data_IF_810971276168
#
_entry.id   IF_810971276168
#
_cell.length_a   1.000
_cell.length_b   1.000
_cell.length_c   1.000
_cell.angle_alpha   90.00
_cell.angle_beta   90.00
_cell.angle_gamma   90.00
#
_symmetry.space_group_name_H-M   'P 1'
#
loop_
_entity.id
_entity.type
_entity.pdbx_description
1 polymer ?
#
# COMPACT_ATOMS: atom_id res chain seq x y z
N UNK A 1 27.87 54.89 -56.55
CA UNK A 1 27.50 53.97 -55.25
C UNK A 1 27.64 53.23 -55.10
N UNK A 2 28.71 52.90 -53.83
CA UNK A 2 28.92 51.73 -53.72
C UNK A 2 27.76 50.95 -52.39
N UNK A 3 27.10 50.22 -52.98
CA UNK A 3 26.09 49.42 -52.08
C UNK A 3 26.50 48.83 -50.82
N UNK A 4 27.09 49.08 -50.02
CA UNK A 4 27.22 48.08 -48.64
C UNK A 4 26.42 46.81 -48.52
N UNK A 5 26.21 45.92 -48.98
CA UNK A 5 26.31 44.54 -48.30
C UNK A 5 26.40 44.77 -46.33
N UNK A 6 25.16 44.96 -46.31
CA UNK A 6 25.56 44.74 -44.30
C UNK A 6 25.47 43.31 -44.33
N UNK A 7 26.66 42.76 -44.37
CA UNK A 7 26.33 40.97 -43.95
C UNK A 7 25.68 41.04 -42.30
N UNK A 8 25.07 40.37 -42.09
CA UNK A 8 23.91 39.84 -41.29
C UNK A 8 24.90 39.03 -40.44
N UNK A 9 26.54 39.53 -39.87
CA UNK A 9 26.94 38.40 -38.72
C UNK A 9 26.41 37.53 -37.84
N UNK A 10 25.44 37.30 -38.12
CA UNK A 10 24.44 36.53 -37.09
C UNK A 10 25.70 35.96 -36.08
N UNK A 11 25.73 36.36 -35.04
CA UNK A 11 27.28 35.96 -34.01
C UNK A 11 27.15 34.61 -33.50
N UNK A 12 27.83 33.47 -34.09
CA UNK A 12 27.35 32.61 -33.66
C UNK A 12 27.62 31.94 -32.21
N UNK A 13 26.59 31.88 -31.45
CA UNK A 13 26.46 31.71 -30.36
C UNK A 13 26.69 30.38 -30.17
N UNK A 14 27.14 30.17 -28.65
CA UNK A 14 27.44 28.69 -27.72
C UNK A 14 26.04 27.83 -28.02
N UNK A 15 26.48 26.45 -28.24
CA UNK A 15 25.39 25.96 -27.97
C UNK A 15 24.43 26.38 -26.08
N UNK A 16 23.42 26.51 -26.03
CA UNK A 16 22.58 26.45 -25.08
C UNK A 16 21.65 25.12 -24.53
N UNK A 17 21.51 25.04 -23.24
CA UNK A 17 20.34 23.53 -22.44
C UNK A 17 19.22 24.34 -22.47
N UNK A 18 18.48 24.68 -22.88
CA UNK A 18 17.76 25.36 -21.66
C UNK A 18 18.01 26.72 -20.98
N UNK A 19 17.24 27.24 -20.62
CA UNK A 19 17.38 28.89 -20.14
C UNK A 19 18.64 28.78 -19.05
N UNK A 20 18.91 28.01 -18.32
CA UNK A 20 20.13 27.41 -17.18
C UNK A 20 21.51 27.27 -17.81
N UNK A 21 21.17 27.23 -19.09
CA UNK A 21 22.26 26.41 -19.73
C UNK A 21 22.74 25.24 -19.00
N UNK A 22 22.08 24.23 -19.17
CA UNK A 22 22.45 22.71 -18.21
C UNK A 22 23.41 22.48 -18.69
N UNK A 23 24.53 21.89 -17.37
CA UNK A 23 25.09 20.97 -17.90
C UNK A 23 25.34 19.62 -17.27
N UNK A 24 24.31 19.54 -16.65
CA UNK A 24 24.19 17.55 -15.94
C UNK A 24 22.33 17.84 -16.18
N UNK A 25 22.14 16.29 -15.87
CA UNK A 25 20.70 16.14 -16.11
C UNK A 25 20.27 14.47 -15.21
N UNK A 26 19.74 15.14 -14.29
CA UNK A 26 19.70 13.88 -13.42
C UNK A 26 17.96 12.93 -14.06
N UNK A 27 18.09 12.05 -14.02
CA UNK A 27 16.61 11.31 -14.20
C UNK A 27 16.41 10.16 -13.43
N UNK A 28 15.15 9.72 -13.42
CA UNK A 28 15.26 8.29 -13.29
C UNK A 28 15.10 7.44 -14.21
N UNK A 29 15.40 6.01 -14.22
CA UNK A 29 15.30 5.02 -15.30
C UNK A 29 14.13 5.33 -15.94
N UNK A 30 13.93 4.82 -16.71
CA UNK A 30 12.67 4.95 -17.53
C UNK A 30 11.72 6.42 -17.70
N UNK A 31 12.80 7.19 -17.10
CA UNK A 31 11.88 8.18 -17.05
C UNK A 31 12.52 9.04 -18.50
N UNK A 32 12.34 10.23 -18.92
CA UNK A 32 12.28 11.04 -19.64
C UNK A 32 12.57 12.46 -19.91
N UNK A 33 13.38 13.35 -20.02
CA UNK A 33 13.84 14.78 -20.04
C UNK A 33 13.82 15.51 -21.13
N UNK A 34 13.09 16.32 -21.46
CA UNK A 34 13.17 17.00 -22.40
C UNK A 34 14.03 18.67 -22.36
N UNK A 35 15.13 18.70 -23.06
CA UNK A 35 15.44 20.06 -23.26
C UNK A 35 15.43 20.94 -24.11
N UNK A 36 14.92 22.16 -24.24
CA UNK A 36 15.37 22.89 -25.34
C UNK A 36 16.92 23.56 -25.59
N UNK A 37 17.42 23.45 -26.92
CA UNK A 37 18.56 23.75 -27.10
C UNK A 37 18.17 25.29 -28.28
N UNK A 38 19.54 25.99 -28.06
CA UNK A 38 19.54 27.31 -28.42
C UNK A 38 21.12 27.36 -28.94
N UNK A 39 21.50 28.47 -29.76
CA UNK A 39 22.47 28.94 -30.19
C UNK A 39 23.34 28.00 -31.35
N UNK A 40 24.18 27.50 -31.75
CA UNK A 40 25.15 26.62 -32.95
C UNK A 40 24.43 27.71 -34.10
N UNK A 41 24.14 26.74 -34.94
CA UNK A 41 23.96 26.90 -36.30
C UNK A 41 22.30 26.25 -36.56
N UNK A 42 21.66 26.36 -35.29
CA UNK A 42 20.38 25.70 -35.36
C UNK A 42 19.96 24.43 -35.95
N UNK A 43 21.25 23.71 -35.77
CA UNK A 43 21.15 22.28 -37.02
C UNK A 43 21.59 21.29 -35.87
N UNK A 44 21.04 20.56 -34.73
CA UNK A 44 21.76 19.76 -33.99
C UNK A 44 21.78 18.53 -34.13
N UNK A 45 22.72 17.85 -33.94
CA UNK A 45 22.76 16.32 -33.67
C UNK A 45 23.09 15.93 -31.94
N UNK A 46 23.07 15.10 -31.63
CA UNK A 46 23.53 14.27 -30.33
C UNK A 46 24.06 12.79 -30.26
N UNK A 47 24.67 12.80 -29.60
CA UNK A 47 25.23 11.41 -29.21
C UNK A 47 25.60 10.80 -27.91
N UNK A 48 25.31 10.25 -26.92
CA UNK A 48 25.37 9.49 -25.82
C UNK A 48 26.95 8.71 -25.77
N UNK A 49 27.48 8.55 -25.15
CA UNK A 49 28.79 8.07 -25.16
C UNK A 49 28.48 6.31 -24.51
N UNK A 50 27.28 6.52 -23.81
CA UNK A 50 26.54 4.70 -23.24
C UNK A 50 25.57 4.88 -23.02
N UNK A 51 25.22 4.03 -24.52
CA UNK A 51 23.63 4.05 -24.69
C UNK A 51 23.21 3.03 -24.14
N UNK A 52 24.08 2.25 -23.18
CA UNK A 52 23.03 1.22 -22.05
C UNK A 52 22.27 2.06 -21.19
N UNK A 53 22.93 3.29 -20.46
CA UNK A 53 22.34 4.18 -19.49
C UNK A 53 21.81 4.74 -19.86
N UNK A 54 21.80 5.46 -20.99
CA UNK A 54 20.77 6.29 -21.84
C UNK A 54 20.46 6.60 -23.21
N UNK A 55 19.34 6.94 -23.62
CA UNK A 55 18.94 7.12 -25.22
C UNK A 55 18.77 8.86 -25.09
N UNK A 56 19.81 9.47 -26.27
CA UNK A 56 19.25 10.84 -26.84
C UNK A 56 18.84 10.81 -28.17
N UNK A 57 17.45 11.83 -28.27
CA UNK A 57 17.04 11.96 -29.42
C UNK A 57 17.11 13.31 -29.90
N UNK A 58 17.17 14.20 -30.81
CA UNK A 58 17.06 15.43 -30.84
C UNK A 58 15.88 15.23 -32.52
N UNK A 59 15.08 16.79 -31.88
CA UNK A 59 13.90 16.47 -32.79
C UNK A 59 13.69 18.03 -33.10
N UNK A 60 14.10 18.88 -34.57
CA UNK A 60 14.74 20.27 -34.62
C UNK A 60 15.71 20.68 -33.33
N UNK A 61 15.23 21.58 -32.44
CA UNK A 61 15.66 21.87 -31.59
C UNK A 61 15.41 21.78 -29.80
N UNK A 62 15.11 20.13 -29.89
CA UNK A 62 14.29 19.93 -28.72
C UNK A 62 15.24 18.84 -28.27
N UNK A 63 16.33 18.70 -27.44
CA UNK A 63 17.02 17.13 -27.20
C UNK A 63 16.24 16.53 -25.95
N UNK A 64 16.25 15.11 -26.55
CA UNK A 64 15.02 14.37 -25.88
C UNK A 64 16.36 13.10 -25.03
N UNK A 65 16.57 13.20 -23.70
CA UNK A 65 16.95 12.16 -22.90
C UNK A 65 16.36 10.93 -22.14
N UNK A 66 16.58 9.86 -22.18
CA UNK A 66 15.40 8.69 -21.49
C UNK A 66 16.67 7.89 -21.03
N UNK A 67 16.20 7.40 -20.03
CA UNK A 67 17.35 7.16 -18.84
C UNK A 67 16.88 5.60 -18.97
N UNK A 68 17.82 4.85 -19.40
CA UNK A 68 17.55 3.22 -19.44
C UNK A 68 18.19 2.34 -18.44
N UNK A 69 18.96 2.41 -18.08
CA UNK A 69 19.84 1.71 -17.26
C UNK A 69 20.36 2.99 -15.88
N UNK A 70 20.10 2.44 -14.24
CA UNK A 70 21.42 2.86 -13.89
C UNK A 70 22.94 3.28 -13.75
N UNK A 71 23.50 4.67 -13.82
CA UNK A 71 24.29 5.02 -14.21
C UNK A 71 24.94 6.04 -14.63
N UNK A 72 26.08 6.00 -14.94
CA UNK A 72 26.35 7.63 -15.27
C UNK A 72 27.22 7.73 -16.95
N UNK A 73 26.97 8.36 -17.35
CA UNK A 73 27.29 8.78 -19.30
C UNK A 73 27.30 10.50 -19.23
N UNK A 74 27.42 10.61 -20.93
CA UNK A 74 27.63 11.73 -21.04
C UNK A 74 26.41 12.23 -22.35
N UNK A 75 25.97 12.70 -23.32
CA UNK A 75 25.64 13.31 -24.17
C UNK A 75 26.73 14.27 -25.07
N UNK A 76 26.96 14.32 -26.01
CA UNK A 76 28.13 15.12 -26.94
C UNK A 76 26.66 15.50 -28.11
N UNK A 77 26.98 17.03 -27.97
CA UNK A 77 25.39 18.03 -28.81
C UNK A 77 26.32 18.73 -29.84
N UNK A 78 26.00 18.37 -31.35
CA UNK A 78 26.97 19.34 -32.25
C UNK A 78 26.11 20.25 -32.98
N UNK A 79 27.01 21.02 -33.24
CA UNK A 79 26.03 21.92 -33.94
C UNK A 79 26.80 22.73 -34.69
N UNK A 80 27.03 22.14 -35.97
CA UNK A 80 28.80 22.81 -37.32
C UNK A 80 29.62 22.77 -36.19
N UNK A 81 30.45 23.67 -36.24
CA UNK A 81 32.26 23.44 -35.16
C UNK A 81 31.65 23.62 -33.80
N UNK A 82 30.40 23.38 -33.13
CA UNK A 82 30.10 24.04 -31.43
C UNK A 82 30.11 22.82 -31.28
N UNK A 83 30.21 22.06 -30.00
CA UNK A 83 30.32 21.43 -28.86
C UNK A 83 30.15 21.61 -27.86
N UNK A 84 28.85 20.78 -27.46
CA UNK A 84 28.55 21.10 -25.90
C UNK A 84 28.13 19.84 -25.30
N UNK A 85 29.14 19.63 -24.37
CA UNK A 85 28.32 18.01 -23.49
C UNK A 85 28.00 18.39 -22.25
N UNK A 86 26.83 17.22 -22.08
CA UNK A 86 25.85 17.12 -20.54
C UNK A 86 26.25 16.13 -20.08
N UNK A 87 26.66 15.90 -19.04
CA UNK A 87 26.09 14.69 -18.31
C UNK A 87 25.04 14.33 -17.66
N UNK A 88 24.81 13.07 -17.71
CA UNK A 88 23.88 12.10 -17.28
C UNK A 88 23.96 11.32 -16.36
N UNK A 89 23.24 11.60 -14.94
CA UNK A 89 22.95 10.54 -14.28
C UNK A 89 21.65 9.61 -13.99
N UNK A 90 21.49 8.39 -14.10
CA UNK A 90 20.31 7.45 -14.43
C UNK A 90 20.17 7.05 -13.21
N UNK A 91 19.10 7.04 -12.26
CA UNK A 91 18.94 7.40 -11.01
C UNK A 91 17.76 5.87 -10.59
N UNK A 92 18.03 4.87 -9.93
CA UNK A 92 16.98 4.09 -9.27
C UNK A 92 16.43 4.48 -7.77
N UNK A 93 15.52 5.08 -7.91
CA UNK A 93 14.88 5.52 -6.29
C UNK A 93 14.81 4.56 -5.89
N UNK A 94 15.27 4.77 -4.29
CA UNK A 94 15.01 3.32 -3.57
C UNK A 94 13.64 2.96 -3.43
N UNK A 95 13.90 1.49 -2.87
CA UNK A 95 12.50 0.63 -2.99
C UNK A 95 12.15 1.49 -1.62
N UNK A 96 10.57 1.94 -1.86
CA UNK A 96 9.63 1.98 -0.52
C UNK A 96 8.03 1.64 -0.93
N UNK A 97 8.00 1.22 0.34
CA UNK A 97 6.03 0.78 0.17
C UNK A 97 5.55 1.93 1.36
N UNK A 98 4.65 2.17 0.49
CA UNK A 98 3.66 3.11 1.35
C UNK A 98 3.16 2.95 2.81
N UNK A 99 3.28 1.95 3.28
CA UNK A 99 2.88 1.48 4.51
C UNK A 99 3.86 0.50 4.80
N UNK A 100 4.35 0.54 6.49
CA UNK A 100 5.50 -0.70 6.74
C UNK A 100 4.29 -1.64 7.71
N UNK A 101 3.14 -1.42 7.99
CA UNK A 101 2.57 -2.37 8.41
C UNK A 101 1.07 -1.65 8.06
N UNK A 102 -0.11 -2.55 7.85
CA UNK A 102 -1.43 -2.20 7.75
C UNK A 102 -2.49 -3.00 8.57
N UNK A 103 -3.24 -3.22 9.04
CA UNK A 103 -4.51 -3.42 9.78
C UNK A 103 -5.95 -3.87 9.10
N UNK A 104 -6.28 -4.97 8.85
CA UNK A 104 -7.58 -5.53 7.75
C UNK A 104 -8.48 -6.01 8.80
N UNK A 105 -9.44 -6.01 8.48
CA UNK A 105 -10.30 -7.41 8.98
C UNK A 105 -11.01 -8.24 7.79
N UNK A 106 -11.27 -9.55 8.39
CA UNK A 106 -11.34 -10.65 7.68
C UNK A 106 -12.76 -9.70 6.83
N UNK A 107 -12.61 -10.44 4.95
CA UNK A 107 -13.69 -10.07 4.49
C UNK A 107 -14.11 -8.48 3.95
N UNK A 108 -13.19 -7.73 4.39
CA UNK A 108 -13.15 -6.48 4.45
C UNK A 108 -13.25 -5.97 2.71
N UNK A 109 -13.39 -5.01 2.37
CA UNK A 109 -12.82 -4.35 0.98
C UNK A 109 -11.36 -4.44 0.55
N UNK A 110 -10.55 -4.64 -0.47
CA UNK A 110 -9.71 -4.76 -0.14
C UNK A 110 -8.23 -3.58 -0.33
N UNK A 111 -7.29 -3.83 0.44
CA UNK A 111 -6.25 -2.71 0.51
C UNK A 111 -5.47 -2.70 -0.45
N UNK A 112 -5.16 -1.51 -0.76
CA UNK A 112 -3.93 -1.01 -1.74
C UNK A 112 -2.77 -0.71 -1.25
N UNK A 113 -1.84 -1.06 -1.89
CA UNK A 113 -0.79 -0.11 -1.29
C UNK A 113 0.22 0.12 -2.18
N UNK A 114 0.82 0.95 -2.67
CA UNK A 114 1.93 1.57 -3.75
C UNK A 114 3.20 1.11 -3.88
N UNK A 115 3.85 0.53 -4.70
CA UNK A 115 5.49 0.47 -4.15
C UNK A 115 5.85 1.31 -5.18
N UNK A 116 7.09 1.67 -4.68
CA UNK A 116 7.50 3.21 -5.51
C UNK A 116 9.41 2.37 -5.43
N UNK A 117 9.56 3.61 -6.44
CA UNK A 117 11.29 2.97 -6.62
C UNK A 117 12.02 1.50 -6.88
N UNK A 118 13.43 1.52 -6.46
CA UNK A 118 13.65 0.29 -6.53
C UNK A 118 13.89 -0.76 -8.18
N UNK A 119 13.76 -0.05 -9.01
CA UNK A 119 13.69 -0.26 -10.56
C UNK A 119 12.50 -1.20 -10.47
N UNK A 120 12.83 -2.13 -11.55
CA UNK A 120 11.48 -3.44 -11.31
C UNK A 120 11.12 -3.92 -10.26
N UNK A 121 10.30 -4.47 -9.64
CA UNK A 121 10.29 -5.08 -8.91
C UNK A 121 10.02 -6.80 -9.64
N UNK A 122 11.33 -7.42 -8.76
CA UNK A 122 11.84 -8.91 -9.69
C UNK A 122 10.97 -9.75 -8.87
N UNK A 123 10.96 -9.93 -7.59
CA UNK A 123 9.90 -10.96 -6.49
C UNK A 123 9.21 -10.37 -5.50
N UNK A 124 7.99 -10.96 -5.38
CA UNK A 124 7.29 -11.09 -4.04
C UNK A 124 6.66 -12.16 -3.68
N UNK A 125 7.52 -12.03 -2.36
CA UNK A 125 6.91 -13.71 -1.35
C UNK A 125 6.07 -12.91 -0.61
N UNK A 126 5.21 -13.96 -0.35
CA UNK A 126 4.14 -13.89 0.77
C UNK A 126 3.87 -15.33 1.53
N UNK A 127 4.64 -15.03 2.47
CA UNK A 127 4.63 -15.35 4.20
C UNK A 127 2.91 -15.21 4.58
N UNK A 128 2.48 -16.59 4.69
CA UNK A 128 1.18 -16.55 5.07
C UNK A 128 0.65 -17.96 5.05
N UNK A 129 1.97 -18.98 6.03
CA UNK A 129 1.00 -20.23 6.67
C UNK A 129 -0.40 -20.44 6.68
N UNK A 130 -1.26 -19.38 7.25
CA UNK A 130 -2.58 -20.05 7.81
C UNK A 130 -3.64 -19.48 6.80
N UNK A 131 -2.72 -18.82 5.53
CA UNK A 131 -4.11 -18.54 4.13
C UNK A 131 -4.64 -17.19 4.77
N UNK A 132 -4.55 -16.63 5.48
CA UNK A 132 -4.93 -14.92 6.15
C UNK A 132 -5.50 -14.25 5.17
N UNK A 133 -4.49 -13.83 4.38
CA UNK A 133 -4.56 -12.87 3.15
C UNK A 133 -4.72 -13.94 1.68
N UNK A 134 -5.18 -12.65 0.78
CA UNK A 134 -4.74 -12.92 -0.86
C UNK A 134 -4.11 -11.64 -1.09
N UNK A 135 -2.97 -12.08 -1.68
CA UNK A 135 -1.98 -10.97 -2.05
C UNK A 135 -1.76 -10.86 -3.69
N UNK A 136 -2.34 -9.91 -4.76
CA UNK A 136 -2.13 -9.62 -6.21
C UNK A 136 -1.15 -8.30 -6.16
N UNK A 137 -0.52 -8.06 -6.57
CA UNK A 137 1.13 -7.35 -7.35
C UNK A 137 0.37 -6.84 -9.22
N UNK A 138 -0.10 -5.77 -9.13
CA UNK A 138 0.04 -5.23 -10.25
C UNK A 138 1.21 -4.24 -11.24
N UNK A 139 2.16 -5.48 -12.15
CA UNK A 139 3.26 -4.78 -12.07
C UNK A 139 3.18 -3.65 -13.10
N UNK A 140 2.15 -3.43 -13.77
CA UNK A 140 1.97 -1.70 -15.14
C UNK A 140 1.88 -1.07 -13.79
N UNK A 141 0.90 -0.90 -12.23
CA UNK A 141 0.52 -0.23 -11.40
C UNK A 141 1.78 -0.16 -10.12
N UNK A 142 2.27 -0.70 -10.12
CA UNK A 142 2.95 -0.68 -9.01
C UNK A 142 2.27 -0.98 -7.44
N UNK A 143 0.89 -1.18 -7.38
CA UNK A 143 -0.34 -1.95 -6.72
C UNK A 143 -0.18 -3.18 -6.50
N UNK A 144 -0.16 -3.19 -4.71
CA UNK A 144 -0.21 -4.42 -4.44
C UNK A 144 -1.89 -4.28 -3.93
N UNK A 145 -2.88 -5.16 -4.37
CA UNK A 145 -4.15 -5.39 -3.91
C UNK A 145 -3.98 -6.24 -2.36
N UNK A 146 -4.47 -6.30 -1.67
CA UNK A 146 -4.69 -7.37 -0.11
C UNK A 146 -5.73 -7.58 -0.01
N UNK A 147 -6.28 -8.51 0.08
CA UNK A 147 -7.64 -8.81 0.92
C UNK A 147 -7.61 -9.99 1.83
N UNK A 148 -8.34 -9.74 3.50
CA UNK A 148 -8.02 -10.53 4.06
C UNK A 148 -8.87 -11.49 4.36
N UNK A 149 -8.72 -12.85 4.75
CA UNK A 149 -10.19 -13.39 5.30
C UNK A 149 -10.28 -14.43 6.79
N UNK A 150 -9.14 -14.50 6.85
CA UNK A 150 -8.94 -14.99 8.29
C UNK A 150 -8.34 -13.75 9.41
N UNK A 151 -8.25 -14.26 10.42
CA UNK A 151 -7.87 -13.51 11.63
C UNK A 151 -6.22 -14.15 11.66
N UNK A 152 -5.02 -13.34 11.55
CA UNK A 152 -3.81 -13.68 11.81
C UNK A 152 -3.25 -12.49 11.24
N UNK A 153 -1.40 -13.24 10.91
CA UNK A 153 -0.58 -12.33 10.38
C UNK A 153 0.01 -13.02 9.46
N UNK A 154 0.50 -12.04 8.12
CA UNK A 154 1.38 -12.71 7.03
C UNK A 154 2.25 -11.19 7.22
N UNK A 155 3.24 -11.74 6.34
CA UNK A 155 4.61 -10.78 5.67
C UNK A 155 4.40 -11.06 4.17
N UNK A 156 4.48 -9.72 3.53
CA UNK A 156 4.82 -10.27 2.34
C UNK A 156 6.60 -8.96 2.26
N UNK A 157 6.83 -10.01 0.98
CA UNK A 157 8.26 -9.33 0.75
C UNK A 157 8.47 -8.63 -0.27
N UNK A 158 8.91 -7.56 -0.40
CA UNK A 158 8.98 -6.86 -1.88
C UNK A 158 10.28 -7.13 -2.09
N UNK A 159 10.70 -7.48 -3.11
CA UNK A 159 12.51 -7.45 -3.44
C UNK A 159 12.49 -6.76 -4.87
N UNK A 160 13.70 -5.94 -4.96
CA UNK A 160 13.89 -4.66 -6.15
C UNK A 160 14.88 -5.46 -7.12
N UNK A 161 14.76 -5.19 -8.14
CA UNK A 161 16.32 -5.31 -9.18
C UNK A 161 17.41 -5.35 -8.84
N UNK A 162 18.01 -4.35 -7.52
CA UNK A 162 18.94 -4.13 -7.04
C UNK A 162 19.02 -5.37 -6.02
N UNK A 163 18.29 -6.40 -5.80
CA UNK A 163 18.15 -6.92 -4.60
C UNK A 163 17.69 -6.63 -2.80
N UNK A 164 17.70 -5.23 -3.04
CA UNK A 164 16.75 -4.94 -1.83
C UNK A 164 15.65 -5.73 -1.60
N UNK A 165 15.40 -5.31 -0.16
CA UNK A 165 14.23 -5.84 0.21
C UNK A 165 13.70 -5.01 1.37
N UNK A 166 12.30 -4.43 1.13
CA UNK A 166 11.24 -4.23 1.69
C UNK A 166 10.17 -4.63 1.92
N UNK A 167 9.49 -5.32 3.61
CA UNK A 167 8.47 -5.66 4.10
C UNK A 167 7.18 -4.58 4.51
N UNK A 168 6.30 -5.50 4.11
CA UNK A 168 4.82 -5.27 4.87
C UNK A 168 4.47 -6.05 5.75
N UNK A 169 4.09 -5.60 7.07
CA UNK A 169 3.07 -6.17 7.73
C UNK A 169 2.12 -6.47 7.56
N UNK A 170 0.90 -7.13 7.46
CA UNK A 170 -0.26 -7.42 7.57
C UNK A 170 -0.73 -8.22 8.36
N UNK A 171 -1.41 -7.20 9.65
CA UNK A 171 -2.36 -7.94 10.88
C UNK A 171 -3.69 -8.25 10.68
N UNK A 172 -4.66 -8.87 10.55
CA UNK A 172 -5.57 -9.04 10.43
C UNK A 172 -6.52 -9.70 11.80
N UNK A 173 -7.42 -8.70 11.73
CA UNK A 173 -8.27 -8.89 13.42
C UNK A 173 -9.47 -8.45 12.88
N UNK A 174 -10.40 -9.27 13.71
CA UNK A 174 -11.82 -9.65 13.59
C UNK A 174 -12.23 -8.23 14.57
N UNK A 175 -11.23 -7.83 15.81
CA UNK A 175 -11.92 -6.44 16.24
C UNK A 175 -11.39 -5.36 16.15
N UNK A 176 -10.87 -4.65 15.08
CA UNK A 176 -10.22 -3.71 14.34
C UNK A 176 -10.90 -2.63 14.72
N UNK A 177 -11.59 -2.15 14.31
CA UNK A 177 -12.57 -0.71 14.59
C UNK A 177 -13.06 -0.82 15.62
N UNK A 178 -13.15 0.34 16.51
CA UNK A 178 -13.82 0.89 18.19
C UNK A 178 -15.48 0.87 17.67
N UNK A 179 -16.23 0.36 18.26
CA UNK A 179 -17.59 0.41 17.54
C UNK A 179 -18.28 -0.72 17.13
N UNK A 180 -17.60 -1.84 16.60
CA UNK A 180 -17.76 -2.65 15.58
C UNK A 180 -18.39 -4.02 15.96
N UNK A 181 -19.33 -3.71 16.99
CA UNK A 181 -19.72 -5.39 18.01
C UNK A 181 -20.67 -6.17 17.37
N UNK A 182 -20.05 -7.45 17.48
CA UNK A 182 -20.00 -8.58 17.21
C UNK A 182 -19.41 -9.96 17.39
N UNK A 183 -19.59 -10.80 16.30
CA UNK A 183 -19.08 -12.06 16.79
C UNK A 183 -18.19 -12.64 15.72
N UNK A 184 -16.98 -13.06 15.88
CA UNK A 184 -16.32 -13.16 15.10
C UNK A 184 -15.28 -14.48 15.18
N UNK A 185 -15.08 -15.47 14.15
CA UNK A 185 -14.16 -16.71 14.33
C UNK A 185 -12.77 -15.90 13.84
N UNK A 186 -11.60 -16.55 14.85
CA UNK A 186 -10.40 -16.07 15.19
C UNK A 186 -9.46 -17.42 14.92
N UNK A 187 -10.28 -18.67 14.05
CA UNK A 187 -9.38 -19.90 13.32
C UNK A 187 -9.23 -19.62 12.18
N UNK A 188 -8.36 -20.34 10.87
CA UNK A 188 -8.20 -19.94 9.37
C UNK A 188 -9.13 -20.78 8.95
N UNK A 189 -9.88 -21.57 9.46
CA UNK A 189 -10.99 -22.71 9.16
C UNK A 189 -12.55 -22.08 9.65
N UNK A 190 -12.26 -21.03 10.72
CA UNK A 190 -13.29 -20.94 11.18
C UNK A 190 -14.24 -19.79 10.09
N UNK A 191 -15.64 -19.70 9.95
CA UNK A 191 -16.44 -19.31 8.90
C UNK A 191 -16.17 -17.88 9.75
N UNK A 192 -16.37 -16.15 9.21
CA UNK A 192 -16.03 -15.31 9.94
C UNK A 192 -17.02 -14.73 9.61
N UNK A 193 -18.13 -14.73 10.78
CA UNK A 193 -19.46 -13.86 11.02
C UNK A 193 -19.45 -12.72 11.68
N UNK A 194 -19.85 -11.60 10.71
CA UNK A 194 -19.97 -10.87 11.01
C UNK A 194 -21.70 -9.99 11.18
N UNK A 195 -22.52 -9.56 12.82
CA UNK A 195 -23.51 -9.11 12.59
C UNK A 195 -23.55 -7.57 11.75
N UNK A 196 -24.01 -7.64 10.55
CA UNK A 196 -24.35 -6.00 10.24
C UNK A 196 -24.88 -4.92 11.00
N UNK A 197 -25.51 -5.60 12.01
CA UNK A 197 -26.19 -4.75 13.54
C UNK A 197 -26.42 -5.27 14.42
N UNK A 198 -25.13 -4.79 15.51
CA UNK A 198 -25.53 -6.06 16.80
C UNK A 198 -25.76 -4.54 17.53
N UNK A 199 -26.42 -4.52 18.22
CA UNK A 199 -26.67 -3.65 19.63
C UNK A 199 -26.86 -4.52 20.63
N UNK A 200 -25.44 -4.04 21.75
CA UNK A 200 -25.58 -4.60 22.86
C UNK A 200 -26.25 -4.05 24.05
N UNK A 201 -27.49 -4.56 23.59
CA UNK A 201 -28.36 -4.49 25.42
C UNK A 201 -27.47 -4.72 26.43
N UNK A 202 -27.06 -3.86 27.39
CA UNK A 202 -26.47 -4.02 28.76
C UNK A 202 -27.34 -3.70 29.53
N UNK A 203 -28.02 -4.91 30.28
CA UNK A 203 -28.64 -4.06 31.02
C UNK A 203 -28.05 -5.19 32.65
N UNK A 204 -27.56 -4.03 33.62
CA UNK A 204 -26.92 -4.30 34.99
C UNK A 204 -28.10 -5.23 35.40
N UNK A 205 -27.33 -6.61 36.10
CA UNK A 205 -27.60 -7.61 36.51
C UNK A 205 -28.38 -8.65 35.68
N UNK A 206 -28.61 -8.28 34.35
CA UNK A 206 -29.28 -9.65 33.51
C UNK A 206 -28.30 -10.23 32.56
N UNK A 207 -27.55 -9.16 32.05
CA UNK A 207 -26.55 -9.49 30.96
C UNK A 207 -26.05 -8.72 29.59
N UNK A 208 -25.60 -9.10 28.39
CA UNK A 208 -25.26 -8.64 27.18
C UNK A 208 -26.41 -9.25 26.39
N UNK A 209 -26.95 -8.78 25.65
CA UNK A 209 -27.86 -8.91 24.57
C UNK A 209 -26.97 -8.81 23.12
N UNK A 210 -26.84 -9.42 22.27
CA UNK A 210 -26.24 -9.74 21.02
C UNK A 210 -27.55 -9.71 19.41
N UNK A 211 -27.92 -8.79 19.38
CA UNK A 211 -28.85 -8.74 18.30
C UNK A 211 -28.88 -8.96 17.34
N UNK A 212 -29.18 -8.99 16.21
CA UNK A 212 -29.25 -8.69 14.58
C UNK A 212 -30.58 -8.36 14.59
N UNK A 213 -29.95 -6.63 13.76
CA UNK A 213 -31.17 -5.47 13.53
C UNK A 213 -31.20 -4.62 13.92
N UNK A 214 -31.66 -3.20 12.80
CA UNK A 214 -31.51 -2.08 13.19
C UNK A 214 -32.00 -1.59 14.34
N UNK A 215 -32.85 -1.91 15.09
CA UNK A 215 -34.00 -1.84 15.85
C UNK A 215 -33.80 -2.77 17.78
N UNK A 216 -33.59 -1.99 18.77
CA UNK A 216 -33.51 -2.92 19.56
C UNK A 216 -34.81 -4.04 20.26
N UNK A 217 -35.85 -3.80 19.82
CA UNK A 217 -37.49 -4.02 20.32
C UNK A 217 -37.83 -4.79 18.81
N UNK A 218 -37.36 -4.85 17.96
CA UNK A 218 -37.85 -5.56 16.79
C UNK A 218 -36.42 -6.50 15.96
N UNK A 219 -34.92 -6.41 17.09
CA UNK A 219 -34.06 -7.15 16.40
C UNK A 219 -33.96 -8.46 16.66
N UNK A 220 -34.02 -9.27 16.06
CA UNK A 220 -33.68 -10.68 16.57
C UNK A 220 -32.63 -11.42 17.43
N UNK A 221 -32.94 -11.12 18.77
CA UNK A 221 -32.06 -11.68 19.58
C UNK A 221 -31.22 -13.18 19.52
N UNK A 222 -29.67 -13.04 19.30
CA UNK A 222 -28.87 -14.49 19.08
C UNK A 222 -28.31 -14.57 19.97
N UNK A 223 -27.79 -13.76 20.92
CA UNK A 223 -26.59 -14.56 21.98
C UNK A 223 -26.77 -13.58 23.25
N UNK A 224 -27.20 -14.06 24.33
CA UNK A 224 -26.70 -13.98 25.60
C UNK A 224 -25.85 -14.34 26.42
N UNK A 225 -25.23 -13.06 26.84
CA UNK A 225 -23.88 -13.02 27.83
C UNK A 225 -24.55 -13.27 29.19
N UNK A 226 -24.27 -13.84 30.25
CA UNK A 226 -24.57 -13.72 31.86
C UNK A 226 -22.94 -13.92 32.43
N UNK A 227 -23.16 -13.39 33.53
CA UNK A 227 -23.62 -11.88 33.99
C UNK A 227 -23.58 -11.31 32.79
N UNK A 228 -24.03 -9.50 33.19
CA UNK A 228 -23.55 -8.60 32.02
C UNK A 228 -21.91 -8.40 32.63
N UNK A 229 -21.19 -8.06 31.67
CA UNK A 229 -20.11 -7.87 31.62
C UNK A 229 -19.89 -6.57 32.12
N UNK A 230 -19.25 -6.23 33.28
CA UNK A 230 -19.69 -5.14 34.45
C UNK A 230 -17.71 -4.45 34.30
N UNK A 231 -17.72 -3.32 34.22
CA UNK A 231 -16.19 -2.82 34.17
C UNK A 231 -14.38 -3.90 34.34
N UNK A 232 -14.91 -4.42 32.77
CA UNK A 232 -13.97 -5.56 32.57
C UNK A 232 -12.48 -4.86 32.89
N UNK A 233 -11.77 -5.64 33.31
CA UNK A 233 -10.37 -5.28 33.64
C UNK A 233 -9.82 -5.80 31.96
N UNK A 234 -8.77 -5.03 30.87
CA UNK A 234 -7.78 -5.57 30.02
C UNK A 234 -6.67 -6.55 30.68
N UNK A 235 -6.48 -7.86 30.17
CA UNK A 235 -5.72 -9.39 30.50
C UNK A 235 -5.92 -10.26 31.85
N UNK A 236 -7.20 -10.23 32.28
CA UNK A 236 -8.33 -10.77 33.01
C UNK A 236 -9.02 -11.83 32.48
N UNK A 237 -9.11 -12.68 32.91
CA UNK A 237 -10.53 -13.44 32.59
C UNK A 237 -12.08 -13.42 33.23
N UNK A 238 -12.63 -13.73 32.85
CA UNK A 238 -14.34 -13.90 33.22
C UNK A 238 -15.07 -14.70 33.00
N UNK A 239 -15.79 -15.41 33.80
CA UNK A 239 -16.68 -16.11 33.85
C UNK A 239 -18.39 -16.07 33.51
N UNK A 240 -18.90 -16.78 32.20
CA UNK A 240 -19.77 -16.35 31.51
C UNK A 240 -20.82 -17.19 31.38
N UNK A 241 -21.97 -17.37 31.19
CA UNK A 241 -22.94 -18.01 30.40
C UNK A 241 -23.52 -17.91 29.19
N UNK A 242 -23.42 -18.49 28.06
CA UNK A 242 -24.05 -18.47 26.73
C UNK A 242 -25.36 -19.09 26.98
N UNK A 243 -26.15 -18.45 26.32
CA UNK A 243 -27.71 -18.35 25.66
C UNK A 243 -27.98 -18.15 24.43
N UNK A 244 -28.01 -18.79 23.63
CA UNK A 244 -27.98 -18.89 21.87
C UNK A 244 -29.19 -19.13 21.67
N UNK A 245 -30.16 -18.23 20.95
CA UNK A 245 -31.50 -18.84 20.55
C UNK A 245 -31.46 -19.34 18.98
N UNK A 246 -29.96 -19.11 18.08
CA UNK A 246 -29.76 -19.69 16.78
C UNK A 246 -28.59 -20.49 16.97
N UNK A 247 -28.39 -21.52 17.65
CA UNK A 247 -26.69 -22.18 17.84
C UNK A 247 -26.28 -22.35 16.45
N UNK A 248 -26.77 -22.71 15.41
CA UNK A 248 -26.29 -23.59 14.52
C UNK A 248 -25.92 -22.28 13.33
N UNK A 249 -25.80 -21.01 13.55
CA UNK A 249 -25.47 -19.91 12.87
C UNK A 249 -23.96 -19.72 13.77
N UNK A 250 -24.05 -20.33 14.66
CA UNK A 250 -22.43 -20.20 15.20
C UNK A 250 -21.83 -21.03 15.35
N UNK A 251 -22.16 -22.52 14.79
CA UNK A 251 -21.43 -24.21 15.00
C UNK A 251 -20.10 -24.11 14.59
N UNK A 252 -20.06 -23.13 13.71
CA UNK A 252 -18.48 -22.78 12.26
C UNK A 252 -17.22 -21.95 13.75
N UNK A 253 -17.85 -20.95 14.57
CA UNK A 253 -16.93 -20.34 14.97
C UNK A 253 -16.59 -20.95 16.57
N UNK A 254 -17.15 -22.19 17.08
CA UNK A 254 -16.40 -22.58 17.91
C UNK A 254 -17.16 -22.10 19.29
N UNK A 255 -18.38 -21.72 19.14
CA UNK A 255 -18.70 -20.63 20.29
C UNK A 255 -20.28 -21.71 20.68
N UNK A 256 -19.93 -22.05 21.85
CA UNK A 256 -21.48 -23.10 22.28
C UNK A 256 -21.97 -22.59 23.53
N UNK A 257 -23.48 -22.72 23.74
CA UNK A 257 -24.04 -22.31 24.98
C UNK A 257 -23.69 -23.51 25.96
N UNK A 258 -23.77 -22.42 27.24
CA UNK A 258 -23.29 -23.20 28.42
C UNK A 258 -22.24 -22.03 29.03
N UNK A 259 -21.45 -22.65 30.08
CA UNK A 259 -20.52 -21.83 30.61
C UNK A 259 -19.41 -21.44 30.03
N UNK A 260 -18.46 -20.68 30.12
CA UNK A 260 -17.64 -20.02 29.27
C UNK A 260 -16.50 -19.00 29.94
N UNK A 261 -15.43 -19.82 29.60
CA UNK A 261 -14.05 -18.46 30.30
C UNK A 261 -13.86 -17.48 29.61
N UNK A 262 -13.89 -16.10 29.41
CA UNK A 262 -13.27 -15.25 28.24
C UNK A 262 -11.91 -14.45 28.76
N UNK A 263 -11.35 -14.53 27.94
CA UNK A 263 -9.91 -13.27 28.22
C UNK A 263 -10.49 -12.52 27.78
N UNK A 264 -10.56 -11.30 28.47
CA UNK A 264 -10.73 -9.82 28.13
C UNK A 264 -9.22 -9.37 27.33
N UNK A 265 -9.36 -9.47 26.47
CA UNK A 265 -8.01 -8.91 25.08
C UNK A 265 -7.68 -7.12 25.48
N UNK A 266 -8.76 -6.74 25.30
CA UNK A 266 -9.23 -5.18 25.29
C UNK A 266 -10.08 -4.26 25.69
N UNK A 267 -10.14 -3.39 26.05
CA UNK A 267 -11.08 -2.57 27.12
C UNK A 267 -10.92 -1.09 25.87
N UNK A 268 -12.01 -0.82 25.43
CA UNK A 268 -11.78 0.07 24.43
C UNK A 268 -12.73 1.65 24.90
N UNK A 269 -12.74 2.92 24.64
CA UNK A 269 -13.61 3.66 25.29
C UNK A 269 -15.49 3.27 24.78
N UNK A 270 -15.47 2.38 23.73
CA UNK A 270 -17.01 2.27 23.29
C UNK A 270 -16.94 0.82 22.77
N UNK A 271 -16.08 -0.31 23.43
CA UNK A 271 -16.41 -1.57 23.31
C UNK A 271 -15.21 -2.20 23.96
N UNK A 272 -15.39 -3.67 24.36
CA UNK A 272 -14.68 -4.34 25.03
C UNK A 272 -14.64 -5.60 24.12
N UNK A 273 -13.21 -6.10 23.56
CA UNK A 273 -12.93 -7.29 23.30
C UNK A 273 -12.86 -8.88 24.09
N UNK A 274 -13.66 -9.53 23.76
CA UNK A 274 -13.48 -10.86 24.92
C UNK A 274 -13.01 -12.07 23.58
N UNK A 275 -12.32 -12.51 23.59
CA UNK A 275 -11.59 -13.68 23.57
C UNK A 275 -11.72 -15.03 24.23
N UNK A 276 -12.70 -16.27 22.99
CA UNK A 276 -13.27 -17.39 23.50
C UNK A 276 -11.63 -18.31 22.74
N UNK A 277 -12.16 -19.67 22.89
CA UNK A 277 -12.10 -20.65 21.73
C UNK A 277 -12.29 -20.69 21.03
N UNK A 278 -11.23 -20.23 19.95
CA UNK A 278 -11.79 -20.11 18.35
C UNK A 278 -12.49 -19.24 17.61
N UNK A 279 -12.63 -18.18 19.27
CA UNK A 279 -13.75 -16.89 18.61
C UNK A 279 -13.71 -15.60 19.27
N UNK A 280 -13.73 -14.22 19.00
CA UNK A 280 -13.62 -13.08 19.72
C UNK A 280 -15.53 -12.69 19.98
N UNK A 281 -15.65 -12.30 20.95
CA UNK A 281 -17.08 -11.10 21.26
C UNK A 281 -16.50 -9.69 21.03
N UNK A 282 -16.64 -8.68 20.34
CA UNK A 282 -16.76 -7.51 20.86
C UNK A 282 -18.24 -6.82 20.79
N UNK A 283 -18.51 -6.49 22.13
CA UNK A 283 -19.37 -5.92 22.89
C UNK A 283 -19.63 -4.35 23.50
#
# INVERSE_FOLDING_TARGET
FAACDSDNLQEKKDIRLGTDNITEVSLNKLSTRTIILSGGTGKYMANVADSKVAEVKISKDTLRISGIWEGRTYATIISGDFKKRVEINVVVPELSISQSEIRLYPRDESKFVSLNGGGDIVDLKIEDPDKVINAKWNAKTNILEIQAYYEGEAMIRVISQDKKEKTLKVVVRCDGTAGRVGIYGTTSHSLYEQMNTVMAARRPGVGVWLCNGARPYSSRKVLKITPAVVNPVAGTHIDVSFSMLYPDEFASSGLKEGNCKLYVEEVREKDVVLRGRGFKIVI
#
